data_IF_356364568800
#
_entry.id   IF_356364568800
#
_cell.length_a   1.000
_cell.length_b   1.000
_cell.length_c   1.000
_cell.angle_alpha   90.00
_cell.angle_beta   90.00
_cell.angle_gamma   90.00
#
_symmetry.space_group_name_H-M   'P 1'
#
loop_
_entity.id
_entity.type
_entity.pdbx_description
1 polymer ?
#
# COMPACT_ATOMS: atom_id res chain seq x y z
N UNK A 1 22.00 -2.00 -15.35
CA UNK A 1 21.24 -1.59 -14.34
C UNK A 1 21.05 -3.43 -13.40
N UNK A 2 21.27 -3.47 -11.95
CA UNK A 2 21.59 -4.72 -11.29
C UNK A 2 20.40 -5.32 -11.08
N UNK A 3 20.16 -6.45 -10.70
CA UNK A 3 19.04 -7.02 -10.69
C UNK A 3 19.07 -7.75 -8.99
N UNK A 4 18.28 -7.81 -7.83
CA UNK A 4 18.41 -8.88 -7.37
C UNK A 4 17.14 -9.91 -7.27
N UNK A 5 17.46 -10.60 -5.84
CA UNK A 5 15.77 -11.27 -6.30
C UNK A 5 14.90 -11.03 -4.96
N UNK A 6 15.28 -10.17 -3.83
CA UNK A 6 13.77 -9.70 -3.41
C UNK A 6 13.64 -8.52 -2.88
N UNK A 7 12.47 -7.65 -2.54
CA UNK A 7 12.68 -6.21 -2.01
C UNK A 7 13.98 -6.10 -0.29
N UNK A 8 13.74 -7.04 -0.36
CA UNK A 8 14.43 -7.50 1.31
C UNK A 8 16.47 -6.98 0.60
N UNK A 9 16.42 -7.47 -0.32
CA UNK A 9 18.17 -7.86 -0.58
C UNK A 9 18.40 -6.25 -0.68
N UNK A 10 17.64 -5.27 -0.85
CA UNK A 10 18.18 -4.19 -1.03
C UNK A 10 18.24 -3.48 0.48
N UNK A 11 18.09 -3.94 1.26
CA UNK A 11 18.73 -3.46 2.72
C UNK A 11 19.96 -4.01 2.87
N UNK A 12 20.87 -4.67 2.56
CA UNK A 12 22.06 -4.36 2.25
C UNK A 12 22.93 -3.82 1.50
N UNK A 13 22.34 -2.99 0.42
CA UNK A 13 23.11 -2.50 -0.56
C UNK A 13 22.71 -1.03 -0.71
N UNK A 14 23.84 0.04 -0.35
CA UNK A 14 23.62 1.19 -0.78
C UNK A 14 23.89 1.32 -2.06
N UNK A 15 23.10 2.42 -2.77
CA UNK A 15 22.91 2.87 -3.83
C UNK A 15 24.27 4.07 -3.85
N UNK A 16 24.55 4.35 -5.15
CA UNK A 16 24.79 5.78 -5.66
C UNK A 16 23.66 6.38 -6.15
N UNK A 17 23.88 7.98 -6.49
CA UNK A 17 22.93 8.97 -7.16
C UNK A 17 22.88 9.16 -8.13
N UNK A 18 21.38 8.29 -8.89
CA UNK A 18 20.69 8.35 -9.84
C UNK A 18 20.93 6.61 -10.45
N UNK A 19 21.66 5.78 -9.05
CA UNK A 19 21.38 4.47 -9.64
C UNK A 19 20.10 3.60 -9.05
N UNK A 20 19.81 2.59 -9.92
CA UNK A 20 18.65 2.02 -10.17
C UNK A 20 18.78 0.41 -10.00
N UNK A 21 17.81 -0.20 -9.55
CA UNK A 21 17.88 -1.94 -9.48
C UNK A 21 16.67 -2.45 -9.31
N UNK A 22 16.64 -3.60 -10.25
CA UNK A 22 15.00 -4.90 -10.25
C UNK A 22 14.97 -5.70 -9.05
N UNK A 23 14.33 -5.77 -8.43
CA UNK A 23 14.03 -6.81 -7.67
C UNK A 23 13.33 -7.60 -8.78
N UNK A 24 13.18 -9.10 -8.13
CA UNK A 24 12.04 -10.08 -9.17
C UNK A 24 11.15 -10.69 -8.20
N UNK A 25 11.51 -10.18 -7.19
CA UNK A 25 9.78 -10.29 -6.02
C UNK A 25 9.68 -9.28 -4.67
N UNK A 26 9.30 -9.76 -3.85
CA UNK A 26 9.30 -9.07 -2.34
C UNK A 26 9.46 -10.34 -1.71
N UNK A 27 8.95 -11.29 -1.31
CA UNK A 27 8.68 -12.43 -0.57
C UNK A 27 9.77 -13.96 -1.63
N UNK A 28 9.33 -14.05 -2.86
CA UNK A 28 9.81 -15.20 -3.74
C UNK A 28 9.71 -14.34 -5.11
N UNK A 29 11.27 -14.91 -5.48
CA UNK A 29 11.54 -14.24 -6.68
C UNK A 29 10.02 -14.62 -7.67
N UNK A 30 9.54 -13.91 -8.82
CA UNK A 30 8.01 -14.01 -9.10
C UNK A 30 6.89 -13.99 -8.63
N UNK A 31 6.57 -13.50 -7.42
CA UNK A 31 5.49 -12.90 -6.70
C UNK A 31 4.65 -12.03 -7.24
N UNK A 32 5.34 -11.36 -8.64
CA UNK A 32 4.65 -9.81 -9.27
C UNK A 32 5.16 -8.86 -8.92
N UNK A 33 5.14 -9.05 -6.86
CA UNK A 33 5.79 -7.75 -6.28
C UNK A 33 7.31 -6.83 -6.58
N UNK A 34 7.67 -7.79 -7.47
CA UNK A 34 9.09 -7.10 -7.83
C UNK A 34 8.90 -5.72 -8.66
N UNK A 35 10.05 -5.13 -9.13
CA UNK A 35 9.90 -3.51 -9.59
C UNK A 35 11.47 -3.15 -9.44
N UNK A 36 11.42 -1.86 -10.23
CA UNK A 36 12.52 -1.11 -10.60
C UNK A 36 12.40 -0.08 -8.82
N UNK A 37 13.38 -0.33 -8.79
CA UNK A 37 13.82 1.24 -7.50
C UNK A 37 14.89 1.96 -7.86
N UNK A 38 14.57 3.60 -7.64
CA UNK A 38 15.93 4.46 -7.69
C UNK A 38 16.51 4.65 -6.58
N UNK A 39 17.65 5.09 -6.56
CA UNK A 39 18.03 5.64 -5.23
C UNK A 39 17.71 6.68 -4.64
N UNK A 40 17.24 7.05 -3.30
CA UNK A 40 17.41 8.13 -3.03
C UNK A 40 18.20 9.03 -2.26
N UNK A 41 19.12 9.52 -2.46
CA UNK A 41 20.54 9.53 -1.81
C UNK A 41 20.20 10.81 -0.88
N UNK A 42 19.03 11.48 -0.81
CA UNK A 42 18.81 12.93 0.05
C UNK A 42 17.82 12.54 1.37
N UNK A 43 17.21 11.53 0.74
CA UNK A 43 15.65 11.14 1.74
C UNK A 43 16.26 10.40 3.55
N UNK A 44 16.15 11.37 4.53
CA UNK A 44 16.34 11.19 5.75
C UNK A 44 15.21 10.34 6.02
N UNK A 45 13.62 11.22 6.14
CA UNK A 45 12.97 11.44 6.60
C UNK A 45 11.42 9.92 6.75
N UNK A 46 11.60 9.49 5.41
CA UNK A 46 10.82 8.43 5.33
C UNK A 46 11.54 6.63 5.86
N UNK A 47 10.14 6.57 6.20
CA UNK A 47 10.40 5.01 7.17
C UNK A 47 9.86 3.89 6.03
N UNK A 48 11.13 2.69 6.33
CA UNK A 48 10.93 1.53 5.36
C UNK A 48 9.45 0.75 5.50
N UNK A 49 9.02 0.68 4.58
CA UNK A 49 7.73 0.51 4.64
C UNK A 49 7.77 -1.13 3.83
N UNK A 50 8.85 -2.15 3.77
CA UNK A 50 8.92 -2.97 3.36
C UNK A 50 8.53 -3.56 1.93
N UNK A 51 8.20 -2.39 1.14
CA UNK A 51 7.84 -2.64 -0.27
C UNK A 51 7.99 -1.39 -0.93
N UNK A 52 7.73 -0.19 -0.87
CA UNK A 52 8.19 0.57 -1.84
C UNK A 52 8.98 1.90 -1.75
N UNK A 53 9.23 1.81 -0.04
CA UNK A 53 10.63 2.46 0.28
C UNK A 53 11.43 1.49 1.16
N UNK A 54 12.48 1.28 0.82
CA UNK A 54 13.44 0.04 1.24
C UNK A 54 14.79 0.94 2.06
N UNK A 55 15.32 0.96 3.38
CA UNK A 55 16.01 1.70 4.22
C UNK A 55 17.30 0.67 4.18
N UNK A 56 18.28 0.90 3.86
CA UNK A 56 19.58 0.37 3.88
C UNK A 56 19.76 0.36 5.30
N UNK A 57 20.11 -0.70 5.87
CA UNK A 57 20.29 -0.84 7.23
C UNK A 57 21.65 -0.49 7.46
N UNK A 58 21.32 0.17 9.16
CA UNK A 58 22.66 1.00 9.51
C UNK A 58 23.26 2.26 8.87
N UNK A 59 21.97 2.77 8.27
CA UNK A 59 21.83 4.09 7.36
C UNK A 59 20.79 4.98 7.40
N UNK A 60 20.98 6.32 8.41
CA UNK A 60 20.23 7.55 8.57
C UNK A 60 19.55 7.88 7.52
N UNK A 61 20.31 8.67 6.50
CA UNK A 61 19.93 9.28 5.26
C UNK A 61 20.38 7.94 3.69
N UNK A 62 19.15 8.24 2.99
CA UNK A 62 19.11 7.57 2.04
C UNK A 62 18.29 6.77 1.54
N UNK A 63 17.27 6.23 0.57
CA UNK A 63 16.35 5.24 0.66
C UNK A 63 16.15 4.42 -1.14
N UNK A 64 16.15 3.73 -1.05
CA UNK A 64 15.60 2.88 -2.74
C UNK A 64 13.98 3.48 -2.71
N UNK A 65 13.40 4.15 -3.78
CA UNK A 65 12.26 4.56 -3.49
C UNK A 65 11.83 3.34 -5.12
N UNK A 66 10.49 2.98 -4.66
CA UNK A 66 10.05 2.22 -6.18
C UNK A 66 9.85 2.72 -7.10
N UNK A 67 9.88 3.05 -8.36
CA UNK A 67 9.74 3.41 -9.62
C UNK A 67 8.56 3.52 -9.69
N UNK A 68 7.64 4.81 -9.81
CA UNK A 68 6.00 5.21 -10.17
C UNK A 68 5.78 4.52 -11.34
N UNK A 69 5.29 3.45 -11.73
CA UNK A 69 5.10 2.86 -13.02
C UNK A 69 3.56 2.08 -12.91
N UNK A 70 2.46 2.63 -13.70
CA UNK A 70 1.18 2.07 -13.85
C UNK A 70 0.91 0.57 -12.59
N UNK A 71 0.59 0.22 -11.55
CA UNK A 71 0.32 -0.82 -10.90
C UNK A 71 1.52 -1.26 -10.24
N UNK A 72 2.63 -0.73 -9.99
CA UNK A 72 3.92 -1.08 -9.32
C UNK A 72 3.72 -0.44 -8.07
N UNK A 73 3.58 0.49 -7.64
CA UNK A 73 2.95 0.82 -5.88
C UNK A 73 1.83 0.13 -5.35
N UNK A 74 2.00 -1.09 -4.38
CA UNK A 74 0.85 -1.11 -4.45
C UNK A 74 0.79 -1.40 -2.35
N UNK A 75 -0.64 -1.54 -1.70
CA UNK A 75 -0.45 -1.67 -0.42
C UNK A 75 -1.91 -2.52 0.52
N UNK A 76 -1.85 -3.28 1.25
CA UNK A 76 -2.88 -4.31 1.81
C UNK A 76 -3.09 -3.42 2.98
N UNK A 77 -4.18 -3.97 3.50
CA UNK A 77 -4.67 -4.39 5.01
C UNK A 77 -5.98 -4.71 5.16
N UNK A 78 -6.28 -4.28 6.39
CA UNK A 78 -7.69 -4.95 6.96
C UNK A 78 -7.74 -3.82 7.99
N UNK A 79 -9.56 -3.66 7.68
CA UNK A 79 -9.92 -2.55 8.87
C UNK A 79 -11.86 -3.04 9.56
N UNK A 80 -11.78 -2.66 10.99
CA UNK A 80 -13.14 -3.93 11.08
C UNK A 80 -13.64 -1.95 11.98
N UNK A 81 -14.49 -2.23 11.57
CA UNK A 81 -15.67 -0.61 12.16
C UNK A 81 -16.84 -1.11 12.54
N UNK A 82 -17.36 -0.24 13.37
CA UNK A 82 -18.91 -0.03 13.72
C UNK A 82 -19.74 0.58 13.24
N UNK A 83 -21.05 -0.63 12.66
CA UNK A 83 -22.02 0.38 11.86
C UNK A 83 -23.16 1.27 12.44
N UNK A 84 -23.23 2.45 12.05
CA UNK A 84 -24.20 3.49 12.75
C UNK A 84 -26.08 3.40 12.24
N UNK A 85 -26.51 2.11 12.06
CA UNK A 85 -27.59 1.97 11.18
C UNK A 85 -28.15 2.71 10.19
N UNK A 86 -27.47 3.96 10.16
CA UNK A 86 -27.43 5.24 9.18
C UNK A 86 -26.12 5.58 8.70
N UNK A 87 -25.27 5.01 9.19
CA UNK A 87 -23.75 5.41 8.30
C UNK A 87 -23.84 4.60 6.90
N UNK A 88 -23.53 5.32 5.82
CA UNK A 88 -23.16 4.61 5.01
C UNK A 88 -22.10 5.02 4.20
N UNK A 89 -21.02 6.02 5.08
CA UNK A 89 -19.59 6.41 4.33
C UNK A 89 -18.86 5.66 5.68
N UNK A 90 -17.49 5.20 5.16
CA UNK A 90 -16.20 4.94 6.32
C UNK A 90 -14.60 5.41 5.75
N UNK A 91 -14.00 5.96 5.95
CA UNK A 91 -12.92 6.25 5.64
C UNK A 91 -12.00 5.34 6.24
N UNK A 92 -11.10 5.08 4.65
CA UNK A 92 -10.17 3.85 5.53
C UNK A 92 -8.77 4.92 4.85
N UNK A 93 -7.65 4.65 6.19
CA UNK A 93 -6.56 5.19 6.20
C UNK A 93 -5.62 4.01 5.36
N UNK A 94 -4.54 4.36 4.48
CA UNK A 94 -3.75 3.44 3.56
C UNK A 94 -2.45 3.87 3.70
N UNK A 95 -2.34 5.29 4.30
CA UNK A 95 -0.73 5.81 3.66
C UNK A 95 0.09 5.24 2.60
N UNK A 96 -0.24 5.22 1.67
CA UNK A 96 0.42 4.55 0.31
C UNK A 96 1.60 5.76 -0.15
N UNK A 97 1.30 7.14 0.64
CA UNK A 97 2.31 8.42 -0.22
C UNK A 97 1.70 8.38 -1.53
N UNK A 98 1.15 8.10 -2.25
CA UNK A 98 0.60 8.46 -3.77
C UNK A 98 -0.46 7.85 -3.80
N UNK A 99 -1.51 8.87 -4.80
CA UNK A 99 -3.42 8.65 -5.04
C UNK A 99 -3.35 6.89 -5.78
N UNK A 100 -4.13 6.34 -4.97
CA UNK A 100 -4.15 4.99 -5.91
C UNK A 100 -5.37 5.55 -7.16
N UNK A 101 -4.75 4.29 -8.36
CA UNK A 101 -5.50 4.43 -9.47
C UNK A 101 -6.46 3.46 -9.08
N UNK A 102 -6.54 2.23 -8.34
CA UNK A 102 -7.76 1.06 -8.21
C UNK A 102 -7.58 0.85 -6.79
N UNK A 103 -8.63 0.52 -5.98
CA UNK A 103 -8.92 0.25 -5.06
C UNK A 103 -10.06 -1.03 -4.92
N UNK A 104 -9.61 -2.18 -4.59
CA UNK A 104 -9.98 -3.29 -4.33
C UNK A 104 -10.71 -3.81 -2.45
N UNK A 105 -11.91 -4.19 -2.57
CA UNK A 105 -12.16 -4.51 -1.36
C UNK A 105 -12.56 -5.44 -1.21
N UNK A 106 -13.07 -6.45 -0.60
CA UNK A 106 -13.39 -7.57 0.13
C UNK A 106 -13.96 -7.79 1.62
N UNK A 107 -15.21 -7.94 1.82
CA UNK A 107 -15.98 -7.81 2.58
C UNK A 107 -15.75 -9.12 3.98
N UNK A 108 -15.24 -9.35 4.71
CA UNK A 108 -14.97 -9.90 6.11
C UNK A 108 -16.10 -10.14 6.70
N UNK A 109 -16.61 -9.62 7.05
CA UNK A 109 -18.32 -9.83 7.54
C UNK A 109 -19.04 -9.26 6.90
N UNK A 110 -20.69 -10.55 7.49
CA UNK A 110 -21.52 -10.04 6.60
C UNK A 110 -22.20 -8.70 6.58
N UNK A 111 -21.98 -8.02 7.78
CA UNK A 111 -22.41 -6.63 7.61
C UNK A 111 -21.80 -5.69 6.72
N UNK A 112 -20.77 -6.35 6.43
CA UNK A 112 -19.60 -5.05 4.68
C UNK A 112 -20.06 -5.98 4.03
N UNK A 113 -21.33 -6.95 3.39
CA UNK A 113 -21.31 -7.62 2.38
C UNK A 113 -21.82 -6.61 1.04
N UNK A 114 -22.72 -5.40 1.91
CA UNK A 114 -23.42 -4.30 1.39
C UNK A 114 -22.93 -3.81 -0.43
N UNK A 115 -23.88 -3.61 -1.67
CA UNK A 115 -23.24 -3.07 -2.55
C UNK A 115 -22.45 -1.64 -2.23
N UNK A 116 -21.39 -1.54 -2.66
CA UNK A 116 -20.56 -0.21 -2.48
C UNK A 116 -19.54 -0.03 -3.53
N UNK A 117 -19.30 1.44 -3.31
CA UNK A 117 -18.71 1.93 -4.32
C UNK A 117 -17.33 3.23 -3.70
N UNK A 118 -16.20 3.33 -4.37
CA UNK A 118 -14.98 3.83 -3.84
C UNK A 118 -14.81 5.18 -4.62
N UNK A 119 -14.62 6.38 -3.74
CA UNK A 119 -14.76 7.67 -3.51
C UNK A 119 -13.34 8.68 -3.25
N UNK A 120 -13.16 9.27 -3.21
CA UNK A 120 -12.23 10.43 -2.37
C UNK A 120 -10.84 9.87 -2.05
N UNK A 121 -10.21 9.34 -3.42
CA UNK A 121 -8.67 8.71 -3.44
C UNK A 121 -7.78 9.67 -3.10
N UNK A 122 -6.64 9.51 -1.70
CA UNK A 122 -5.49 10.66 -1.18
C UNK A 122 -4.58 9.85 -1.68
N UNK A 123 -3.50 10.42 -1.01
CA UNK A 123 -2.15 9.71 -1.06
C UNK A 123 -2.35 8.53 0.72
N UNK A 124 -3.31 9.14 1.15
CA UNK A 124 -3.17 8.59 2.54
C UNK A 124 -4.59 7.92 2.77
N UNK A 125 -5.34 8.28 2.40
CA UNK A 125 -7.16 7.64 2.87
C UNK A 125 -7.70 7.16 1.16
N UNK A 126 -8.63 6.54 1.10
CA UNK A 126 -9.93 6.69 0.59
C UNK A 126 -11.53 6.55 1.30
N UNK A 127 -12.24 6.65 0.68
CA UNK A 127 -14.12 6.51 1.17
C UNK A 127 -14.58 5.40 1.07
N UNK A 128 -15.29 4.42 1.30
CA UNK A 128 -16.52 3.33 0.93
C UNK A 128 -17.84 4.33 1.56
N UNK A 129 -18.18 3.65 0.01
CA UNK A 129 -19.47 4.31 0.51
C UNK A 129 -20.82 3.52 0.40
N UNK A 130 -21.33 2.88 0.87
CA UNK A 130 -22.88 1.56 0.82
C UNK A 130 -23.55 2.55 0.22
N UNK A 131 -24.44 1.67 -0.91
CA UNK A 131 -25.77 2.18 -1.43
C UNK A 131 -26.72 1.92 -0.29
N UNK A 132 -26.78 0.65 0.91
CA UNK A 132 -27.63 0.99 1.53
C UNK A 132 -26.73 1.11 3.31
N UNK A 133 -27.61 1.70 4.46
CA UNK A 133 -26.09 1.43 5.52
C UNK A 133 -25.75 -0.06 5.94
N UNK A 134 -24.83 0.00 6.18
CA UNK A 134 -25.01 -2.01 7.16
C UNK A 134 -25.89 -1.28 8.25
N UNK A 135 -26.07 -2.64 8.57
CA UNK A 135 -26.75 -3.44 10.28
C UNK A 135 -25.68 -2.63 11.19
N UNK A 136 -26.70 -1.57 12.27
CA UNK A 136 -25.90 -1.36 13.49
C UNK A 136 -25.23 -2.60 14.17
N UNK A 137 -23.99 -1.97 14.82
CA UNK A 137 -23.36 -2.81 15.35
C UNK A 137 -21.58 -2.58 15.61
N UNK A 138 -21.08 -3.54 17.14
CA UNK A 138 -19.99 -2.57 17.33
C UNK A 138 -18.93 -3.97 16.95
N UNK A 139 -18.02 -3.46 15.35
CA UNK A 139 -17.13 -3.69 14.76
C UNK A 139 -17.28 -5.02 13.91
N UNK A 140 -18.49 -3.89 13.76
CA UNK A 140 -19.54 -5.72 13.01
C UNK A 140 -19.15 -5.01 11.15
N UNK A 141 -18.67 -4.18 10.34
CA UNK A 141 -18.07 -4.02 9.48
C UNK A 141 -16.50 -3.95 8.78
N UNK A 142 -16.19 -5.09 8.41
CA UNK A 142 -14.86 -5.84 7.93
C UNK A 142 -14.74 -5.69 6.74
N UNK A 143 -13.62 -4.81 6.33
CA UNK A 143 -13.34 -5.25 5.25
C UNK A 143 -11.77 -5.24 4.61
N UNK A 144 -11.42 -6.35 4.01
CA UNK A 144 -10.27 -6.38 3.86
C UNK A 144 -9.73 -5.03 1.98
N UNK A 145 -8.51 -5.02 1.68
CA UNK A 145 -8.54 -3.55 1.24
C UNK A 145 -7.18 -4.06 0.80
N UNK A 146 -6.95 -3.85 -0.42
CA UNK A 146 -5.81 -3.51 -1.86
C UNK A 146 -5.62 -2.02 -2.53
N UNK A 147 -4.62 -1.10 -2.76
CA UNK A 147 -4.60 -0.34 -3.11
C UNK A 147 -3.17 -0.27 -4.27
N UNK A 148 -4.06 0.34 -5.34
CA UNK A 148 -2.59 0.24 -6.43
C UNK A 148 -2.66 1.61 -7.24
N UNK A 149 -1.51 1.75 -7.26
CA UNK A 149 -0.68 3.07 -7.78
C UNK A 149 -0.04 2.90 -9.02
#
# INVERSE_FOLDING_TARGET
>A
MITVNLVTDLRTRTGTPASNILTLGKTTAGDGMGGIFYWDSTDSTTSDDAMNTIQVTGQSTGRWKRVLIPGSIQKTGSVLMSGGALQTTFGITHNLGVVPSTVFLSATTAAASGARFVTNKTATQFIVNYTAAPGAGTNNVGLDWLVIA
#
